data_IF_755980026954
#
_entry.id   IF_755980026954
#
_cell.length_a   1.000
_cell.length_b   1.000
_cell.length_c   1.000
_cell.angle_alpha   90.00
_cell.angle_beta   90.00
_cell.angle_gamma   90.00
#
_symmetry.space_group_name_H-M   'P 1'
#
loop_
_entity.id
_entity.type
_entity.pdbx_description
1 polymer ?
#
# COMPACT_ATOMS: atom_id res chain seq x y z
N UNK A 1 38.69 -11.07 22.12
CA UNK A 1 38.37 -10.96 20.55
C UNK A 1 36.59 -11.22 20.56
N UNK A 2 36.36 -10.07 20.28
CA UNK A 2 34.98 -9.81 19.42
C UNK A 2 34.41 -10.38 18.43
N UNK A 3 34.06 -11.02 17.81
CA UNK A 3 33.91 -11.03 16.35
C UNK A 3 32.69 -10.31 15.78
N UNK A 4 33.05 -8.87 15.04
CA UNK A 4 32.10 -8.44 14.70
C UNK A 4 30.83 -9.21 14.35
N UNK A 5 29.77 -8.67 14.42
CA UNK A 5 28.30 -9.43 14.44
C UNK A 5 28.25 -8.62 12.48
N UNK A 6 28.47 -8.77 11.53
CA UNK A 6 28.11 -8.43 10.75
C UNK A 6 26.65 -9.25 9.92
N UNK A 7 25.98 -8.26 9.89
CA UNK A 7 24.39 -8.82 9.20
C UNK A 7 24.20 -8.59 7.93
N UNK A 8 24.63 -9.62 7.21
CA UNK A 8 24.03 -9.25 5.77
C UNK A 8 23.23 -8.19 5.37
N UNK A 9 23.99 -7.32 4.20
CA UNK A 9 23.45 -6.48 3.87
C UNK A 9 21.36 -6.12 3.14
N UNK A 10 21.08 -7.29 3.21
CA UNK A 10 19.61 -7.50 2.56
C UNK A 10 18.94 -7.73 4.13
N UNK A 11 19.25 -8.59 5.16
CA UNK A 11 18.75 -8.55 6.34
C UNK A 11 18.89 -7.35 6.86
N UNK A 12 19.92 -6.31 7.22
CA UNK A 12 19.78 -5.00 7.68
C UNK A 12 18.64 -4.37 6.69
N UNK A 13 18.54 -4.17 5.28
CA UNK A 13 17.77 -3.64 4.22
C UNK A 13 16.00 -3.86 4.92
N UNK A 14 16.07 -5.62 5.00
CA UNK A 14 14.41 -5.61 5.77
C UNK A 14 14.37 -5.18 6.78
N UNK A 15 14.99 -5.33 7.68
CA UNK A 15 14.51 -4.83 9.09
C UNK A 15 14.82 -3.47 9.10
N UNK A 16 15.39 -2.56 8.42
CA UNK A 16 15.24 -1.17 8.06
C UNK A 16 13.59 -0.59 7.85
N UNK A 17 13.37 -1.90 6.49
CA UNK A 17 11.99 -1.42 6.19
C UNK A 17 10.97 -1.94 6.69
N UNK A 18 11.09 -2.89 7.63
CA UNK A 18 10.10 -3.40 8.60
C UNK A 18 10.10 -2.41 9.82
N UNK A 19 11.05 -1.76 9.97
CA UNK A 19 10.86 -0.49 11.37
C UNK A 19 10.59 1.03 10.29
N UNK A 20 10.35 1.13 9.66
CA UNK A 20 9.85 2.18 8.73
C UNK A 20 8.26 1.81 8.33
N UNK A 21 8.22 0.67 8.43
CA UNK A 21 6.64 0.36 7.94
C UNK A 21 5.88 0.23 9.47
N UNK A 22 6.12 -0.27 10.35
CA UNK A 22 5.90 -0.32 11.79
C UNK A 22 5.66 1.49 12.01
N UNK A 23 6.55 2.25 12.03
CA UNK A 23 6.22 3.54 12.19
C UNK A 23 5.31 4.22 11.30
N UNK A 24 5.32 4.03 10.18
CA UNK A 24 4.26 4.36 8.96
C UNK A 24 2.79 3.68 9.78
N UNK A 25 2.62 2.32 10.16
CA UNK A 25 1.52 1.80 10.72
C UNK A 25 0.68 2.07 11.95
N UNK A 26 1.97 2.56 13.11
CA UNK A 26 1.51 3.44 13.97
C UNK A 26 1.25 5.05 13.53
N UNK A 27 1.65 5.88 13.13
CA UNK A 27 1.47 6.91 12.29
C UNK A 27 -0.30 6.49 11.64
N UNK A 28 -0.19 6.19 10.77
CA UNK A 28 -1.71 5.96 10.34
C UNK A 28 -2.92 5.48 11.27
N UNK A 29 -2.51 4.58 11.87
CA UNK A 29 -3.59 4.20 12.87
C UNK A 29 -3.56 5.20 14.00
N UNK A 30 -2.57 6.44 14.35
CA UNK A 30 -3.15 7.26 15.36
C UNK A 30 -2.99 8.20 15.05
N UNK A 31 -2.23 8.54 14.12
CA UNK A 31 -2.32 10.44 13.76
C UNK A 31 -3.44 11.21 13.46
N UNK A 32 -3.52 12.50 13.50
CA UNK A 32 -4.61 13.43 12.92
C UNK A 32 -4.62 12.92 11.18
N UNK A 33 -5.44 13.12 10.75
CA UNK A 33 -5.35 13.16 9.31
C UNK A 33 -5.76 14.31 8.49
N UNK A 34 -5.76 15.22 7.69
CA UNK A 34 -5.95 15.93 7.25
C UNK A 34 -6.43 15.73 5.72
N UNK A 35 -7.20 16.35 4.88
CA UNK A 35 -7.75 15.84 3.31
C UNK A 35 -7.25 17.31 2.51
N UNK A 36 -6.44 16.98 1.85
CA UNK A 36 -4.86 17.60 0.91
C UNK A 36 -5.93 17.99 -0.16
N UNK A 37 -6.76 16.65 -0.95
CA UNK A 37 -7.11 16.68 -2.42
C UNK A 37 -7.75 15.52 -2.55
N UNK A 38 -8.70 15.36 -3.51
CA UNK A 38 -9.48 14.05 -4.07
C UNK A 38 -8.33 13.96 -5.53
N UNK A 39 -7.67 12.73 -4.87
CA UNK A 39 -7.12 11.82 -6.36
C UNK A 39 -7.71 11.96 -7.90
N UNK A 40 -7.51 12.11 -8.89
CA UNK A 40 -7.87 12.62 -10.31
C UNK A 40 -8.08 10.91 -10.78
N UNK A 41 -9.16 10.78 -11.72
CA UNK A 41 -9.24 9.56 -12.36
C UNK A 41 -9.94 8.87 -11.65
N UNK A 42 -10.16 8.69 -10.56
CA UNK A 42 -10.79 7.50 -9.06
C UNK A 42 -12.21 7.23 -9.53
N UNK A 43 -12.46 6.13 -9.89
CA UNK A 43 -14.37 5.80 -10.26
C UNK A 43 -14.65 5.59 -8.41
N UNK A 44 -14.01 5.69 -7.76
CA UNK A 44 -14.42 5.49 -6.45
C UNK A 44 -14.24 7.05 -5.90
N UNK A 45 -14.41 7.11 -4.56
CA UNK A 45 -13.93 8.68 -3.72
C UNK A 45 -12.37 8.36 -2.91
N UNK A 46 -11.89 8.83 -3.56
CA UNK A 46 -10.25 8.66 -3.04
C UNK A 46 -9.40 9.95 -2.98
N UNK A 47 -8.79 10.02 -1.80
CA UNK A 47 -8.44 11.37 -1.33
C UNK A 47 -6.94 11.22 -1.08
N UNK A 48 -5.95 12.06 -1.19
CA UNK A 48 -4.43 11.91 -0.63
C UNK A 48 -4.87 13.12 0.90
N UNK A 49 -4.18 12.59 2.39
CA UNK A 49 -4.39 12.96 2.54
C UNK A 49 -2.85 13.17 3.64
N UNK A 50 -2.21 14.42 3.98
CA UNK A 50 -1.60 14.56 5.18
C UNK A 50 -1.78 14.01 6.60
N UNK A 51 -1.19 12.99 7.08
CA UNK A 51 -0.86 12.30 8.19
C UNK A 51 0.27 12.51 9.35
N UNK A 52 -0.76 13.52 10.18
CA UNK A 52 0.24 13.55 11.33
C UNK A 52 0.64 15.02 11.35
N UNK A 53 2.21 15.47 11.48
CA UNK A 53 2.89 16.78 11.40
C UNK A 53 3.33 16.92 9.91
N UNK A 54 2.80 17.84 9.14
CA UNK A 54 3.03 17.97 7.86
C UNK A 54 5.06 17.85 7.89
N UNK A 55 5.82 18.75 9.05
CA UNK A 55 7.03 18.32 8.69
C UNK A 55 7.51 16.79 8.59
N UNK A 56 6.83 15.86 9.19
CA UNK A 56 6.92 14.48 9.05
C UNK A 56 7.14 13.95 7.49
N UNK A 57 6.10 14.91 6.88
CA UNK A 57 6.15 14.34 5.42
C UNK A 57 5.42 13.18 5.00
N UNK A 58 4.34 12.64 5.74
CA UNK A 58 4.17 11.10 5.78
C UNK A 58 2.79 11.51 5.34
N UNK A 59 2.47 10.87 3.98
CA UNK A 59 1.14 10.93 3.23
C UNK A 59 0.32 9.49 3.31
N UNK A 60 -1.17 9.42 3.03
CA UNK A 60 -1.81 8.38 2.80
C UNK A 60 -2.86 8.82 2.10
N UNK A 61 -3.44 7.49 1.21
CA UNK A 61 -4.50 7.48 0.38
C UNK A 61 -5.45 7.08 1.27
N UNK A 62 -6.48 7.86 1.34
CA UNK A 62 -7.89 7.50 1.98
C UNK A 62 -8.91 7.09 1.40
N UNK A 63 -9.39 6.04 1.62
CA UNK A 63 -11.09 5.81 0.49
C UNK A 63 -11.91 5.57 1.81
N UNK A 64 -12.94 6.28 1.99
CA UNK A 64 -14.20 6.29 2.93
C UNK A 64 -15.25 5.34 2.09
N UNK A 65 -15.98 4.85 2.98
CA UNK A 65 -17.20 3.97 2.27
C UNK A 65 -17.71 5.34 1.67
N UNK A 66 -18.13 6.08 2.27
CA UNK A 66 -18.73 7.35 1.84
C UNK A 66 -18.33 8.03 0.76
N UNK A 67 -19.20 7.68 -0.58
CA UNK A 67 -18.47 8.21 -2.53
C UNK A 67 -17.65 6.72 -2.75
N UNK A 68 -18.52 5.39 -2.23
CA UNK A 68 -18.12 3.87 -2.97
C UNK A 68 -18.77 4.35 -4.17
N UNK A 69 -18.46 3.74 -5.36
CA UNK A 69 -19.43 3.11 -6.50
C UNK A 69 -19.48 1.75 -6.22
N UNK A 70 -20.93 1.16 -5.80
CA UNK A 70 -21.05 -0.03 -5.62
C UNK A 70 -20.48 -0.99 -6.85
N UNK A 71 -20.38 -2.41 -6.54
CA UNK A 71 -20.30 -3.39 -7.28
C UNK A 71 -20.95 -4.49 -7.08
N UNK A 72 -21.31 -5.00 -8.31
CA UNK A 72 -23.12 -5.97 -8.59
C UNK A 72 -22.49 -7.48 -7.87
N UNK A 73 -21.28 -7.92 -8.01
CA UNK A 73 -20.45 -8.85 -7.62
C UNK A 73 -19.95 -8.89 -6.25
N UNK A 74 -19.56 -7.74 -5.59
CA UNK A 74 -19.23 -7.81 -4.66
C UNK A 74 -20.34 -6.68 -3.08
N UNK A 75 -20.03 -7.29 -2.00
CA UNK A 75 -20.95 -6.64 -1.15
C UNK A 75 -20.22 -4.97 -0.52
N UNK A 76 -20.97 -3.96 -0.43
CA UNK A 76 -20.53 -3.35 0.02
C UNK A 76 -19.59 -2.83 1.07
N UNK A 77 -18.64 -1.53 1.11
CA UNK A 77 -16.96 -1.50 2.02
C UNK A 77 -16.15 -1.89 1.07
N UNK A 78 -15.52 -2.10 -0.19
CA UNK A 78 -14.44 -2.25 -1.02
C UNK A 78 -13.16 -1.81 -0.19
N UNK A 79 -13.24 -0.36 0.87
CA UNK A 79 -12.09 -0.31 1.57
C UNK A 79 -11.75 -1.69 2.25
N UNK A 80 -12.71 -2.37 3.00
CA UNK A 80 -12.16 -3.85 3.78
C UNK A 80 -11.07 -4.64 2.76
N UNK A 81 -11.46 -4.57 1.57
CA UNK A 81 -10.70 -5.33 0.19
C UNK A 81 -9.48 -4.73 0.26
N UNK A 82 -8.93 -3.09 0.53
CA UNK A 82 -7.51 -2.87 0.32
C UNK A 82 -6.86 -3.12 2.04
N UNK A 83 -7.70 -2.82 2.91
CA UNK A 83 -7.10 -3.52 4.48
C UNK A 83 -7.06 -5.17 4.42
N UNK A 84 -7.59 -6.11 4.12
CA UNK A 84 -7.82 -7.55 3.64
C UNK A 84 -6.49 -7.94 3.04
N UNK A 85 -6.17 -6.92 1.94
CA UNK A 85 -5.07 -7.04 0.76
C UNK A 85 -3.48 -6.91 2.03
N UNK A 86 -3.78 -5.56 2.44
CA UNK A 86 -2.44 -5.84 2.99
C UNK A 86 -1.99 -7.07 4.25
N UNK A 87 -3.29 -6.76 5.01
CA UNK A 87 -3.02 -8.21 5.75
C UNK A 87 -2.55 -9.69 5.40
N UNK A 88 -3.23 -10.02 3.99
CA UNK A 88 -2.63 -11.09 3.12
C UNK A 88 -1.44 -10.87 2.82
N UNK A 89 -1.13 -9.82 2.68
CA UNK A 89 0.50 -9.92 1.85
C UNK A 89 1.64 -10.21 2.67
N UNK A 90 1.32 -9.59 3.69
CA UNK A 90 1.98 -9.39 5.02
C UNK A 90 2.26 -10.98 5.42
N UNK A 91 0.74 -11.32 5.99
CA UNK A 91 0.59 -12.93 6.25
C UNK A 91 1.44 -14.31 5.28
N UNK A 92 1.70 -14.04 3.53
CA UNK A 92 2.33 -14.54 2.74
C UNK A 92 3.71 -14.27 2.58
N UNK A 93 4.38 -13.12 3.66
CA UNK A 93 5.27 -12.83 3.77
C UNK A 93 5.73 -12.15 2.21
N UNK A 94 4.71 -11.48 1.30
CA UNK A 94 5.16 -10.96 0.08
C UNK A 94 5.78 -9.48 0.12
N UNK A 95 5.08 -9.03 1.31
CA UNK A 95 5.31 -7.30 1.23
C UNK A 95 5.16 -6.90 -0.12
N UNK A 96 4.27 -7.04 -0.59
CA UNK A 96 3.96 -6.26 -1.83
C UNK A 96 2.70 -5.25 -1.86
N UNK A 97 2.06 -5.30 -0.57
CA UNK A 97 1.19 -3.44 -0.72
C UNK A 97 1.46 -2.54 0.77
N UNK A 98 1.42 -1.56 0.14
CA UNK A 98 1.73 -1.20 1.26
C UNK A 98 1.00 -0.71 2.57
N UNK A 99 1.68 -0.25 4.03
CA UNK A 99 0.77 -0.40 4.83
C UNK A 99 -0.61 -0.03 5.10
N UNK A 100 -1.88 -0.61 5.14
CA UNK A 100 -2.83 -0.54 5.33
C UNK A 100 -4.07 -0.78 6.28
N UNK A 101 -4.38 0.74 7.27
CA UNK A 101 -5.44 0.44 7.96
C UNK A 101 -6.43 0.70 8.09
N UNK A 102 -7.51 0.45 8.52
CA UNK A 102 -8.93 0.90 8.75
C UNK A 102 -8.67 1.97 9.66
N UNK A 103 -9.47 3.28 8.89
CA UNK A 103 -9.83 4.29 9.95
C UNK A 103 -11.10 4.86 9.72
N UNK A 104 -11.20 5.92 11.08
CA UNK A 104 -12.35 6.57 10.74
C UNK A 104 -12.05 8.35 10.67
N UNK A 105 -12.15 8.48 9.79
CA UNK A 105 -11.49 9.73 9.09
C UNK A 105 -12.41 10.91 9.00
N UNK A 106 -12.40 11.96 8.42
CA UNK A 106 -13.16 13.31 8.10
C UNK A 106 -14.40 12.73 7.33
N UNK A 107 -14.72 11.50 6.65
CA UNK A 107 -15.49 11.22 5.72
C UNK A 107 -16.30 9.92 6.50
N UNK A 108 -16.01 9.47 7.37
CA UNK A 108 -16.38 8.34 8.24
C UNK A 108 -15.54 7.36 7.86
N UNK A 109 -15.79 6.14 8.45
CA UNK A 109 -14.74 4.78 8.14
C UNK A 109 -14.39 4.57 7.30
N UNK A 110 -13.04 4.04 6.71
CA UNK A 110 -12.42 3.62 5.39
C UNK A 110 -11.46 2.88 5.88
N UNK A 111 -10.56 2.47 4.37
CA UNK A 111 -9.19 1.95 4.76
C UNK A 111 -7.77 3.88 4.16
N UNK A 112 -6.98 3.38 5.24
CA UNK A 112 -6.04 4.15 4.79
C UNK A 112 -4.47 3.92 4.83
N UNK A 113 -3.82 4.13 3.65
CA UNK A 113 -2.72 3.49 3.05
C UNK A 113 -1.99 4.35 3.05
N UNK A 114 -0.50 3.84 3.01
CA UNK A 114 0.60 4.65 3.25
C UNK A 114 1.21 5.12 1.59
N UNK A 115 1.23 6.50 1.45
CA UNK A 115 0.89 6.77 -0.17
C UNK A 115 2.70 6.64 -0.55
N UNK A 116 2.76 6.01 -1.49
CA UNK A 116 4.01 5.68 -1.99
C UNK A 116 4.36 6.40 -3.37
N UNK A 117 5.09 7.11 -3.49
CA UNK A 117 6.01 7.69 -4.62
C UNK A 117 6.03 6.66 -5.78
N UNK A 118 5.60 7.28 -6.94
CA UNK A 118 5.80 6.44 -8.17
C UNK A 118 6.44 7.36 -9.13
N UNK A 119 7.45 6.58 -10.29
CA UNK A 119 8.19 7.09 -11.39
C UNK A 119 6.54 6.69 -12.50
N UNK A 120 6.29 7.34 -12.97
CA UNK A 120 5.14 7.04 -14.24
C UNK A 120 5.62 6.38 -15.36
N UNK A 121 6.89 6.38 -15.76
CA UNK A 121 7.52 6.25 -16.69
C UNK A 121 8.08 4.36 -16.71
N UNK A 122 8.41 4.30 -15.23
CA UNK A 122 8.56 2.44 -15.09
C UNK A 122 6.88 2.01 -14.32
N UNK A 123 6.74 0.88 -15.57
CA UNK A 123 5.47 0.10 -15.37
C UNK A 123 6.14 -0.98 -15.70
N UNK A 124 4.83 -1.79 -15.57
CA UNK A 124 5.21 -3.35 -15.59
C UNK A 124 5.95 -3.71 -17.14
N UNK A 125 5.70 -3.30 -18.44
CA UNK A 125 5.97 -4.01 -19.06
C UNK A 125 7.56 -3.10 -19.57
N UNK A 126 8.22 -2.29 -19.05
CA UNK A 126 9.46 -1.89 -18.63
C UNK A 126 10.65 -2.13 -17.77
N UNK A 127 9.67 -2.87 -16.66
CA UNK A 127 10.09 -3.34 -15.53
C UNK A 127 10.33 -4.77 -15.86
N UNK A 128 9.21 -5.15 -16.54
CA UNK A 128 9.67 -7.00 -17.32
C UNK A 128 11.14 -6.89 -18.33
N UNK A 129 11.21 -6.40 -19.06
CA UNK A 129 12.11 -6.36 -19.99
C UNK A 129 13.20 -5.82 -19.42
N UNK A 130 13.38 -4.88 -18.54
CA UNK A 130 14.66 -4.24 -18.03
C UNK A 130 15.33 -5.01 -16.58
N UNK A 131 14.38 -5.37 -16.20
CA UNK A 131 14.60 -5.86 -14.44
C UNK A 131 14.43 -7.66 -14.81
N UNK A 132 15.17 -8.62 -15.58
CA UNK A 132 14.78 -9.81 -15.22
C UNK A 132 14.98 -10.34 -13.55
N UNK A 133 15.91 -9.85 -12.90
CA UNK A 133 15.94 -9.67 -11.14
C UNK A 133 14.37 -9.66 -10.62
N UNK A 134 13.53 -9.29 -11.21
CA UNK A 134 12.31 -9.05 -10.09
C UNK A 134 11.15 -10.24 -11.05
N UNK A 135 11.76 -10.52 -11.99
CA UNK A 135 10.25 -11.55 -12.30
C UNK A 135 9.94 -12.63 -11.45
N UNK A 136 10.66 -13.00 -10.20
CA UNK A 136 9.83 -14.19 -9.60
C UNK A 136 9.20 -13.09 -8.86
N UNK A 137 9.02 -11.59 -8.49
CA UNK A 137 8.60 -10.92 -7.39
C UNK A 137 7.18 -10.49 -8.00
N UNK A 138 7.26 -10.30 -9.32
CA UNK A 138 6.23 -10.59 -10.74
C UNK A 138 5.00 -11.73 -10.54
N UNK A 139 5.59 -12.74 -10.22
CA UNK A 139 5.05 -14.17 -10.07
C UNK A 139 4.43 -14.07 -8.92
N UNK A 140 4.81 -13.65 -7.73
CA UNK A 140 4.29 -13.71 -6.57
C UNK A 140 3.05 -12.65 -6.47
N UNK A 141 3.04 -11.38 -7.27
CA UNK A 141 2.13 -10.70 -7.36
C UNK A 141 0.96 -11.05 -8.32
N UNK A 142 1.95 -12.19 -9.01
CA UNK A 142 0.13 -12.70 -10.11
C UNK A 142 -0.50 -13.68 -8.95
N UNK A 143 0.19 -14.17 -8.38
CA UNK A 143 -0.25 -15.48 -7.63
C UNK A 143 -1.08 -15.08 -6.47
N UNK A 144 -0.45 -13.61 -5.98
CA UNK A 144 -1.47 -13.19 -4.97
C UNK A 144 -2.47 -12.33 -5.75
N UNK A 145 -2.76 -11.79 -6.55
CA UNK A 145 -3.92 -11.56 -7.42
C UNK A 145 -4.77 -12.84 -7.55
N UNK A 146 -4.40 -13.97 -7.71
CA UNK A 146 -5.61 -15.03 -7.62
C UNK A 146 -6.16 -15.20 -6.24
N UNK A 147 -5.25 -15.17 -5.49
CA UNK A 147 -5.47 -15.46 -4.22
C UNK A 147 -6.26 -14.46 -3.37
N UNK A 148 -6.60 -13.34 -3.80
CA UNK A 148 -7.20 -12.14 -3.58
C UNK A 148 -8.59 -11.96 -4.07
N UNK A 149 -8.52 -12.75 -5.16
CA UNK A 149 -9.42 -12.70 -6.50
C UNK A 149 -9.44 -11.36 -6.79
N UNK A 150 -8.53 -10.84 -7.33
CA UNK A 150 -7.97 -9.42 -7.94
C UNK A 150 -8.46 -9.83 -9.78
N UNK A 151 -9.27 -9.00 -10.36
CA UNK A 151 -8.59 -8.73 -11.76
C UNK A 151 -8.51 -7.70 -12.35
N UNK A 152 -8.12 -6.78 -11.31
CA UNK A 152 -8.20 -5.50 -11.93
C UNK A 152 -6.81 -5.02 -11.92
N UNK A 153 -5.83 -5.60 -11.89
CA UNK A 153 -4.33 -5.19 -12.23
C UNK A 153 -3.69 -4.72 -13.37
N UNK A 154 -3.29 -3.25 -13.57
CA UNK A 154 -3.12 -2.97 -14.93
C UNK A 154 -1.75 -2.68 -14.39
N UNK A 155 -0.54 -2.59 -15.85
CA UNK A 155 0.74 -2.47 -16.20
C UNK A 155 0.91 -1.09 -15.38
N UNK A 156 -0.16 -0.27 -15.22
CA UNK A 156 0.65 1.07 -14.15
C UNK A 156 0.53 1.03 -12.76
N UNK A 157 -0.07 -0.18 -12.25
CA UNK A 157 -0.06 -0.49 -10.96
C UNK A 157 0.96 -1.06 -10.44
N UNK A 158 2.28 -1.74 -11.59
CA UNK A 158 2.89 -2.70 -11.00
C UNK A 158 4.31 -1.43 -11.10
#
# INVERSE_FOLDING_TARGET
MALPSILPATLALALTDMSSDAEALLALSTAPIDIEGRMPNSSNATFLVQVGDPEAGIKGIYKPLRGERPLWDFPAGLYKREVAAYLLSESLGYHLVPPTVLRDGPLGEGSLQLFIDYNPEEHYFIIYEQRPDLHERLKAMAVFDVVMNNTDRKGGHV
#
